data_IF_706317863450
#
_entry.id   IF_706317863450
#
_cell.length_a   1.000
_cell.length_b   1.000
_cell.length_c   1.000
_cell.angle_alpha   90.00
_cell.angle_beta   90.00
_cell.angle_gamma   90.00
#
_symmetry.space_group_name_H-M   'P 1'
#
loop_
_entity.id
_entity.type
_entity.pdbx_description
1 polymer ?
#
# COMPACT_ATOMS: atom_id res chain seq x y z
N UNK A 1 13.18 -12.25 -13.99
CA UNK A 1 11.88 -12.85 -13.50
C UNK A 1 11.58 -14.18 -14.46
N UNK A 2 10.97 -13.38 -15.56
CA UNK A 2 10.21 -14.63 -16.75
C UNK A 2 11.01 -16.12 -17.09
N UNK A 3 12.34 -16.19 -16.84
CA UNK A 3 13.43 -16.67 -17.42
C UNK A 3 13.84 -17.13 -16.27
N UNK A 4 14.00 -17.37 -14.87
CA UNK A 4 14.71 -17.67 -13.65
C UNK A 4 13.42 -18.56 -13.16
N UNK A 5 14.33 -19.96 -12.71
CA UNK A 5 13.56 -21.17 -12.21
C UNK A 5 12.85 -20.20 -10.60
N UNK A 6 13.88 -19.88 -9.82
CA UNK A 6 13.53 -19.19 -8.11
C UNK A 6 12.70 -17.92 -8.89
N UNK A 7 11.03 -18.24 -7.76
CA UNK A 7 10.29 -16.88 -7.24
C UNK A 7 11.54 -16.14 -6.86
N UNK A 8 11.51 -14.52 -7.48
CA UNK A 8 12.17 -13.75 -6.75
C UNK A 8 11.69 -12.95 -5.48
N UNK A 9 12.48 -12.62 -4.91
CA UNK A 9 12.42 -12.32 -3.27
C UNK A 9 12.50 -10.99 -3.39
N UNK A 10 11.54 -10.44 -2.33
CA UNK A 10 11.59 -8.90 -1.60
C UNK A 10 12.20 -8.77 -0.47
N UNK A 11 12.19 -8.01 0.16
CA UNK A 11 12.69 -7.65 1.01
C UNK A 11 12.17 -6.00 1.62
N UNK A 12 11.34 -5.23 2.78
CA UNK A 12 11.34 -4.27 3.25
C UNK A 12 12.33 -3.36 3.97
N UNK A 13 12.62 -2.20 3.49
CA UNK A 13 14.19 -1.76 4.58
C UNK A 13 13.77 -1.70 5.93
N UNK A 14 15.11 -2.32 6.67
CA UNK A 14 15.21 -2.29 7.70
C UNK A 14 15.13 -0.72 8.66
N UNK A 15 14.61 -0.53 9.64
CA UNK A 15 14.21 0.43 10.54
C UNK A 15 15.44 1.50 10.64
N UNK A 16 16.89 1.31 10.38
CA UNK A 16 17.60 1.93 10.29
C UNK A 16 17.73 3.09 8.79
N UNK A 17 17.44 3.47 7.70
CA UNK A 17 17.12 3.93 6.45
C UNK A 17 16.11 5.07 6.93
N UNK A 18 15.44 4.27 7.36
CA UNK A 18 14.11 5.05 8.58
C UNK A 18 14.46 6.63 9.15
N UNK A 19 15.16 5.57 10.43
CA UNK A 19 16.25 6.11 11.07
C UNK A 19 16.92 7.48 10.98
N UNK A 20 17.72 7.05 10.18
CA UNK A 20 18.73 8.39 9.47
C UNK A 20 18.08 9.35 8.80
N UNK A 21 16.74 9.25 8.58
CA UNK A 21 15.81 10.30 7.24
C UNK A 21 15.07 10.85 8.99
N UNK A 22 14.94 10.35 10.22
CA UNK A 22 14.06 11.17 10.54
C UNK A 22 15.14 11.83 11.97
N UNK A 23 16.25 11.75 11.72
CA UNK A 23 17.60 12.18 12.42
C UNK A 23 17.63 13.83 11.72
N UNK A 24 17.58 13.76 10.48
CA UNK A 24 17.54 14.65 9.35
C UNK A 24 16.51 15.66 9.89
N UNK A 25 15.45 14.96 9.90
CA UNK A 25 14.38 16.36 9.31
C UNK A 25 13.87 16.59 10.83
N UNK A 26 13.11 17.62 11.08
CA UNK A 26 12.12 17.96 12.20
C UNK A 26 10.95 17.51 12.37
N UNK A 27 10.61 17.35 10.99
CA UNK A 27 9.19 16.96 10.72
C UNK A 27 9.29 15.77 9.65
N UNK A 28 8.41 14.42 9.97
CA UNK A 28 8.74 13.89 8.89
C UNK A 28 6.75 13.21 9.09
N UNK A 29 6.17 12.95 7.19
CA UNK A 29 5.28 12.20 6.84
C UNK A 29 5.72 11.28 6.18
N UNK A 30 5.38 9.63 6.37
CA UNK A 30 6.08 9.18 6.07
C UNK A 30 4.71 7.88 5.47
N UNK A 31 4.58 7.54 4.11
CA UNK A 31 3.25 6.86 3.66
C UNK A 31 4.37 5.43 3.24
N UNK A 32 3.46 4.23 3.63
CA UNK A 32 4.01 3.36 3.47
C UNK A 32 2.86 2.21 2.86
N UNK A 33 3.45 1.01 2.07
CA UNK A 33 2.48 0.47 1.48
C UNK A 33 1.75 -0.47 2.90
N UNK A 34 0.94 -1.09 2.40
CA UNK A 34 0.08 -2.06 3.29
C UNK A 34 0.36 -2.33 4.55
N UNK A 35 0.45 -2.55 5.58
CA UNK A 35 1.12 -3.36 7.09
C UNK A 35 0.67 -4.74 6.55
N UNK A 36 -0.03 -5.23 5.88
CA UNK A 36 -0.80 -6.38 5.63
C UNK A 36 -0.26 -7.49 4.46
N UNK A 37 0.89 -6.39 3.63
CA UNK A 37 1.38 -7.10 2.67
C UNK A 37 2.98 -6.99 3.06
N UNK A 38 3.54 -5.70 3.26
CA UNK A 38 4.51 -5.24 4.14
C UNK A 38 5.67 -5.19 5.08
N UNK A 39 6.41 -5.62 5.86
CA UNK A 39 6.62 -5.04 7.32
C UNK A 39 7.59 -3.50 7.04
N UNK A 40 7.30 -3.16 5.84
CA UNK A 40 7.86 -1.56 5.58
C UNK A 40 7.22 -0.61 6.87
N UNK A 41 6.06 -0.65 7.26
CA UNK A 41 5.25 0.16 8.21
C UNK A 41 5.46 -0.18 9.51
N UNK A 42 5.66 -1.46 10.06
CA UNK A 42 6.18 -1.89 11.55
C UNK A 42 8.00 -1.64 11.57
N UNK A 43 8.63 -1.68 10.68
CA UNK A 43 10.03 -1.01 10.35
C UNK A 43 9.88 0.58 10.80
N UNK A 44 9.22 1.30 10.07
CA UNK A 44 9.02 2.58 9.70
C UNK A 44 8.68 3.02 11.41
N UNK A 45 7.95 2.13 12.14
CA UNK A 45 7.33 2.58 13.58
C UNK A 45 8.07 2.66 14.13
N UNK A 46 8.69 1.72 14.35
CA UNK A 46 10.34 0.94 15.10
C UNK A 46 11.28 2.04 14.74
N UNK A 47 11.44 2.75 14.14
CA UNK A 47 12.55 4.16 13.47
C UNK A 47 11.55 5.37 14.39
N UNK A 48 10.76 5.40 14.17
CA UNK A 48 9.93 6.29 15.00
C UNK A 48 10.10 6.14 16.52
N UNK A 49 9.78 5.03 16.98
CA UNK A 49 9.70 5.03 18.37
C UNK A 49 11.64 5.13 19.14
N UNK A 50 13.09 4.62 18.06
CA UNK A 50 13.84 4.94 18.58
C UNK A 50 14.51 6.47 18.33
N UNK A 51 13.61 7.29 16.93
CA UNK A 51 14.17 8.48 17.33
C UNK A 51 13.57 9.40 18.49
N UNK A 52 12.56 9.21 18.50
CA UNK A 52 11.86 9.50 19.88
C UNK A 52 12.69 9.36 21.49
N UNK A 53 13.26 8.33 21.43
CA UNK A 53 14.64 8.06 22.65
C UNK A 53 15.56 9.00 22.42
N UNK A 54 15.72 9.41 21.39
CA UNK A 54 17.38 10.28 21.31
C UNK A 54 16.82 11.86 21.02
N UNK A 55 15.54 11.85 20.64
CA UNK A 55 15.39 13.50 20.37
C UNK A 55 13.55 13.54 20.65
N UNK A 56 13.21 14.26 21.63
CA UNK A 56 11.79 14.16 21.89
C UNK A 56 11.32 15.49 21.09
N UNK A 57 12.02 16.32 20.88
CA UNK A 57 11.44 17.27 19.67
C UNK A 57 11.04 16.70 18.48
N UNK A 58 11.49 15.74 17.72
CA UNK A 58 11.12 14.65 16.36
C UNK A 58 9.81 14.78 16.36
N UNK A 59 9.07 15.09 15.63
CA UNK A 59 8.12 14.63 15.19
C UNK A 59 7.76 13.74 13.72
N UNK A 60 7.26 12.65 13.65
CA UNK A 60 7.03 11.70 12.56
C UNK A 60 5.92 10.86 13.08
N UNK A 61 4.79 11.47 11.58
CA UNK A 61 3.82 10.32 11.14
C UNK A 61 4.11 8.98 10.64
N UNK A 62 3.70 8.36 10.46
CA UNK A 62 4.02 6.99 9.21
C UNK A 62 1.89 6.82 9.25
N UNK A 63 1.97 6.84 7.94
CA UNK A 63 0.50 6.19 7.05
C UNK A 63 0.95 5.00 6.86
N UNK A 64 -0.05 4.08 7.15
CA UNK A 64 -0.26 2.97 7.13
C UNK A 64 -1.52 3.38 5.56
N UNK A 65 -0.69 3.23 4.30
CA UNK A 65 -1.77 3.17 2.97
C UNK A 65 -2.97 2.78 3.08
N UNK A 66 -2.92 1.37 3.27
CA UNK A 66 -3.95 0.45 3.21
C UNK A 66 -3.92 -0.23 1.70
N UNK A 67 -3.05 0.30 0.78
CA UNK A 67 -3.24 0.03 -0.46
C UNK A 67 -1.62 -0.20 -0.84
N UNK A 68 -1.23 0.02 -1.85
CA UNK A 68 0.18 0.11 -2.60
C UNK A 68 0.12 1.01 -3.80
N UNK A 69 1.79 1.52 -4.37
CA UNK A 69 1.74 1.54 -6.21
C UNK A 69 1.02 2.87 -5.70
N UNK A 70 0.24 3.23 -6.89
CA UNK A 70 -0.70 4.55 -7.20
C UNK A 70 -1.83 4.33 -5.68
N UNK A 71 -2.06 4.28 -5.20
CA UNK A 71 -2.60 4.96 -3.91
C UNK A 71 -1.78 5.07 -2.62
N UNK A 72 -0.75 4.70 -2.66
CA UNK A 72 0.32 4.98 -1.66
C UNK A 72 1.06 6.22 -2.11
N UNK A 73 1.26 6.32 -3.74
CA UNK A 73 1.47 7.73 -4.24
C UNK A 73 0.57 8.92 -4.00
N UNK A 74 -0.70 8.60 -4.25
CA UNK A 74 -1.87 9.97 -4.53
C UNK A 74 -2.05 10.12 -2.83
N UNK A 75 -1.67 9.27 -2.01
CA UNK A 75 -1.74 9.99 -0.36
C UNK A 75 -0.24 10.74 0.16
N UNK A 76 0.69 10.62 -1.15
CA UNK A 76 1.96 11.34 -0.41
C UNK A 76 1.86 12.52 -1.69
N UNK A 77 1.00 12.47 -2.25
CA UNK A 77 0.81 13.93 -3.10
C UNK A 77 -0.10 14.48 -2.64
N UNK A 78 -1.18 13.93 -1.71
CA UNK A 78 -1.86 14.91 -0.77
C UNK A 78 -1.00 15.20 0.68
N UNK A 79 -0.30 14.75 1.13
CA UNK A 79 0.43 15.57 1.68
C UNK A 79 1.37 16.75 1.56
N UNK A 80 1.74 16.64 0.08
CA UNK A 80 2.35 17.38 -0.66
C UNK A 80 1.61 18.93 -0.48
N UNK A 81 0.24 18.43 -1.16
CA UNK A 81 -1.08 19.55 -0.85
C UNK A 81 -0.97 20.29 0.16
N UNK A 82 -1.17 19.24 1.22
CA UNK A 82 -1.52 20.01 2.49
C UNK A 82 -0.22 20.78 3.26
N UNK A 83 0.99 20.31 3.37
CA UNK A 83 1.95 21.25 3.15
C UNK A 83 2.41 22.80 2.91
N UNK A 84 1.59 22.31 1.65
CA UNK A 84 2.08 23.73 0.75
C UNK A 84 0.81 24.74 0.97
N UNK A 85 -0.29 24.27 1.34
CA UNK A 85 -1.25 24.70 2.36
C UNK A 85 -0.81 25.32 3.49
N UNK A 86 0.28 25.15 4.09
CA UNK A 86 1.01 25.37 5.73
C UNK A 86 -0.26 25.47 6.36
N UNK A 87 -0.85 24.28 6.38
CA UNK A 87 -1.19 23.39 7.08
C UNK A 87 -0.47 22.85 8.76
N UNK A 88 -1.30 23.05 9.80
CA UNK A 88 -0.46 22.43 10.60
C UNK A 88 -0.48 20.95 11.11
N UNK A 89 0.67 20.36 11.91
CA UNK A 89 0.54 18.82 11.80
C UNK A 89 -0.55 18.26 12.30
N UNK A 90 -1.02 18.65 13.12
CA UNK A 90 -2.39 17.95 13.16
C UNK A 90 -3.12 17.73 12.59
N UNK A 91 -3.81 18.67 11.83
CA UNK A 91 -4.33 19.11 10.50
C UNK A 91 -3.79 18.13 9.24
N UNK A 92 -2.68 18.22 9.26
CA UNK A 92 -2.25 17.41 7.57
C UNK A 92 -2.45 15.99 8.04
N UNK A 93 -2.21 15.80 10.03
CA UNK A 93 -2.45 14.24 9.87
C UNK A 93 -4.31 13.57 9.51
N UNK A 94 -4.51 14.57 10.54
CA UNK A 94 -6.64 14.38 10.38
C UNK A 94 -7.16 14.30 9.14
N UNK A 95 -6.49 14.95 8.15
CA UNK A 95 -6.93 15.16 6.37
C UNK A 95 -6.45 13.85 5.91
N UNK A 96 -5.01 13.56 6.38
CA UNK A 96 -5.10 12.30 5.59
C UNK A 96 -4.77 11.30 5.74
N UNK A 97 -5.39 11.03 6.79
CA UNK A 97 -6.15 9.74 7.88
C UNK A 97 -7.52 9.74 7.23
N UNK A 98 -8.31 10.74 6.77
CA UNK A 98 -9.51 10.71 6.53
C UNK A 98 -9.69 10.61 4.71
N UNK A 99 -8.38 11.23 3.93
CA UNK A 99 -8.30 10.75 2.63
C UNK A 99 -8.32 9.44 2.71
N UNK A 100 -6.56 8.75 2.92
CA UNK A 100 -6.89 7.35 3.45
C UNK A 100 -8.21 6.96 3.64
N UNK A 101 -8.82 6.83 4.08
CA UNK A 101 -10.27 6.04 4.65
C UNK A 101 -10.94 5.78 3.51
N UNK A 102 -11.25 7.27 3.11
CA UNK A 102 -11.99 7.12 1.64
C UNK A 102 -11.43 7.07 0.59
N UNK A 103 -10.37 6.23 0.36
CA UNK A 103 -9.08 5.85 -0.66
C UNK A 103 -10.04 4.36 -1.04
N UNK A 104 -9.68 3.79 -2.29
CA UNK A 104 -10.20 2.56 -2.81
C UNK A 104 -9.30 2.23 -3.80
N UNK A 105 -8.57 0.98 -3.38
CA UNK A 105 -8.22 0.59 -4.72
C UNK A 105 -8.63 -0.72 -5.11
N UNK A 106 -8.17 -0.80 -6.81
CA UNK A 106 -8.85 -1.80 -7.73
C UNK A 106 -7.68 -2.06 -8.54
N UNK A 107 -7.53 -2.97 -9.36
CA UNK A 107 -6.77 -3.61 -9.62
C UNK A 107 -6.43 -5.28 -11.22
N UNK A 108 -6.11 -5.12 -11.84
CA UNK A 108 -6.24 -6.37 -12.67
C UNK A 108 -4.48 -6.44 -12.87
N UNK A 109 -4.19 -7.68 -12.77
CA UNK A 109 -3.10 -7.98 -13.04
C UNK A 109 -2.72 -9.68 -14.47
N UNK A 110 -1.78 -9.36 -15.18
CA UNK A 110 -1.37 -10.49 -16.12
C UNK A 110 -1.15 -11.95 -15.13
N UNK A 111 -0.60 -11.90 -14.18
CA UNK A 111 -0.13 -13.26 -13.44
C UNK A 111 0.12 -12.79 -12.18
N UNK A 112 -0.43 -14.01 -10.90
CA UNK A 112 -0.56 -13.60 -9.82
C UNK A 112 0.44 -14.57 -8.62
N UNK A 113 1.74 -15.63 -10.02
CA UNK A 113 2.18 -15.95 -9.25
C UNK A 113 3.16 -15.49 -8.26
N UNK A 114 3.98 -14.23 -8.39
CA UNK A 114 4.62 -13.60 -7.59
C UNK A 114 3.88 -13.10 -6.21
N UNK A 115 2.46 -12.67 -6.07
CA UNK A 115 1.99 -12.82 -5.06
C UNK A 115 1.60 -13.89 -4.39
N UNK A 116 1.28 -14.83 -4.69
CA UNK A 116 1.10 -16.36 -4.24
C UNK A 116 2.13 -16.77 -3.39
N UNK A 117 3.50 -16.95 -4.58
CA UNK A 117 4.94 -17.34 -4.22
C UNK A 117 5.57 -16.71 -2.57
N UNK A 118 5.24 -14.97 -2.71
CA UNK A 118 5.36 -14.54 -1.52
C UNK A 118 4.36 -14.10 -0.53
N UNK A 119 3.61 -15.01 -0.61
CA UNK A 119 2.81 -14.92 0.57
C UNK A 119 1.37 -14.10 0.66
N UNK A 120 1.36 -12.98 -0.32
CA UNK A 120 0.76 -11.93 -0.22
C UNK A 120 -0.89 -12.20 -0.66
N UNK A 121 -1.37 -13.51 -1.17
CA UNK A 121 -2.70 -14.08 -1.36
C UNK A 121 -2.73 -14.86 -0.71
N UNK A 122 -2.48 -15.23 0.39
CA UNK A 122 -2.94 -16.07 1.77
C UNK A 122 -4.39 -16.74 1.94
N UNK A 123 -5.18 -15.67 1.80
CA UNK A 123 -6.76 -15.29 2.16
C UNK A 123 -7.48 -15.86 0.70
N UNK A 124 -6.79 -15.67 -0.47
CA UNK A 124 -7.81 -15.96 -1.71
C UNK A 124 -6.76 -17.22 -2.67
N UNK A 125 -5.69 -17.86 -2.08
CA UNK A 125 -4.67 -18.88 -2.67
C UNK A 125 -5.39 -19.87 -2.97
N UNK A 126 -6.29 -20.32 -2.59
CA UNK A 126 -7.46 -21.41 -2.69
C UNK A 126 -8.73 -20.98 -3.90
N UNK A 127 -8.87 -19.77 -3.89
CA UNK A 127 -10.01 -18.98 -4.59
C UNK A 127 -9.78 -19.00 -5.95
N UNK A 128 -8.45 -18.91 -6.15
CA UNK A 128 -7.81 -18.30 -7.48
C UNK A 128 -6.83 -19.26 -8.02
N UNK A 129 -6.85 -20.79 -7.40
CA UNK A 129 -6.13 -21.40 -7.73
C UNK A 129 -6.81 -22.47 -8.69
N UNK A 130 -7.93 -22.07 -9.30
CA UNK A 130 -8.90 -23.21 -9.67
C UNK A 130 -8.99 -22.01 -11.80
N UNK A 131 -8.60 -20.87 -11.45
CA UNK A 131 -9.30 -20.04 -12.73
C UNK A 131 -8.21 -19.71 -13.65
N UNK A 132 -8.58 -21.38 -14.37
CA UNK A 132 -8.01 -21.36 -15.94
C UNK A 132 -8.41 -19.79 -16.95
N UNK A 133 -7.83 -19.92 -17.57
CA UNK A 133 -8.46 -18.87 -18.65
C UNK A 133 -9.44 -17.42 -18.06
N UNK A 134 -9.37 -17.49 -16.64
CA UNK A 134 -9.90 -16.35 -15.84
C UNK A 134 -9.23 -15.22 -15.23
N UNK A 135 -9.26 -14.25 -15.74
CA UNK A 135 -8.52 -12.95 -15.18
C UNK A 135 -9.35 -12.39 -14.07
N UNK A 136 -8.83 -12.21 -12.76
CA UNK A 136 -9.41 -11.79 -11.70
C UNK A 136 -9.49 -10.24 -11.86
N UNK A 137 -10.26 -9.26 -11.13
CA UNK A 137 -10.01 -8.05 -10.50
C UNK A 137 -10.22 -8.00 -9.47
N UNK A 138 -9.24 -7.97 -8.84
CA UNK A 138 -8.82 -7.51 -7.42
C UNK A 138 -9.11 -6.14 -6.43
N UNK A 139 -9.18 -5.75 -5.43
CA UNK A 139 -8.73 -4.57 -4.88
C UNK A 139 -8.70 -5.11 -3.54
N UNK A 140 -8.69 -3.55 -2.69
CA UNK A 140 -7.68 -4.04 -1.09
C UNK A 140 -9.36 -4.25 -0.32
N UNK A 141 -9.21 -5.04 0.84
CA UNK A 141 -9.75 -5.06 2.08
C UNK A 141 -9.68 -3.38 2.87
N UNK A 142 -10.64 -3.31 3.58
CA UNK A 142 -10.38 -2.62 4.87
C UNK A 142 -9.39 -2.58 5.93
N UNK A 143 -8.58 -4.01 5.70
CA UNK A 143 -7.71 -4.04 6.93
C UNK A 143 -6.65 -4.03 5.49
N UNK A 144 -6.46 -3.74 4.33
CA UNK A 144 -5.46 -3.34 3.60
C UNK A 144 -4.67 -4.95 3.11
N UNK A 145 -5.53 -5.60 2.85
CA UNK A 145 -5.72 -7.34 2.32
C UNK A 145 -5.69 -7.28 0.73
N UNK A 146 -5.25 -7.90 -0.30
CA UNK A 146 -5.79 -8.32 -1.50
C UNK A 146 -7.34 -8.79 -1.31
N UNK A 147 -7.99 -9.08 -1.81
CA UNK A 147 -9.47 -9.20 -2.59
C UNK A 147 -9.45 -9.83 -3.70
N UNK A 148 -10.81 -10.56 -4.04
CA UNK A 148 -11.22 -10.72 -5.30
C UNK A 148 -12.40 -10.24 -5.10
N UNK A 149 -12.68 -8.73 -6.03
CA UNK A 149 -13.67 -8.14 -6.34
C UNK A 149 -14.85 -8.95 -7.67
N UNK A 150 -14.15 -8.83 -8.48
CA UNK A 150 -14.91 -9.61 -9.70
C UNK A 150 -13.98 -10.53 -10.27
N UNK A 151 -14.31 -11.18 -11.77
CA UNK A 151 -13.89 -11.96 -12.69
C UNK A 151 -14.61 -12.11 -13.82
N UNK A 152 -13.23 -11.86 -15.42
CA UNK A 152 -13.86 -11.94 -16.51
C UNK A 152 -12.97 -12.95 -17.63
N UNK A 153 -13.56 -13.73 -18.17
CA UNK A 153 -12.91 -14.40 -19.28
C UNK A 153 -12.08 -13.58 -20.34
N UNK A 154 -10.79 -13.47 -20.13
CA UNK A 154 -10.26 -12.79 -20.93
C UNK A 154 -9.73 -11.19 -20.41
N UNK A 155 -8.89 -10.74 -20.62
CA UNK A 155 -8.08 -9.49 -20.24
C UNK A 155 -8.96 -8.03 -20.47
N UNK A 156 -9.40 -8.40 -21.55
CA UNK A 156 -10.06 -7.10 -22.18
C UNK A 156 -11.77 -7.10 -21.50
N UNK A 157 -12.08 -7.82 -21.28
CA UNK A 157 -13.40 -7.92 -20.18
C UNK A 157 -13.19 -7.52 -19.37
N UNK A 158 -11.79 -7.97 -18.22
CA UNK A 158 -11.69 -7.51 -16.96
C UNK A 158 -11.61 -5.91 -16.99
N UNK A 159 -10.55 -5.53 -17.85
CA UNK A 159 -10.38 -4.03 -17.67
C UNK A 159 -11.68 -3.47 -17.96
N UNK A 160 -12.69 -3.79 -18.71
CA UNK A 160 -14.20 -3.07 -18.30
C UNK A 160 -15.26 -3.75 -17.04
N UNK A 161 -15.08 -4.57 -16.37
CA UNK A 161 -15.16 -4.99 -14.92
C UNK A 161 -14.68 -4.34 -14.34
N UNK A 162 -13.40 -3.82 -14.36
CA UNK A 162 -12.34 -3.09 -13.83
C UNK A 162 -12.95 -1.34 -13.44
N UNK A 163 -13.39 -0.73 -15.33
CA UNK A 163 -13.76 0.39 -15.09
C UNK A 163 -14.90 0.45 -14.31
N UNK A 164 -16.26 -0.43 -14.41
CA UNK A 164 -18.05 -0.72 -13.97
C UNK A 164 -17.84 -0.36 -12.67
N UNK A 165 -16.96 -1.28 -11.74
CA UNK A 165 -16.25 -1.13 -10.72
C UNK A 165 -15.88 0.54 -10.33
N UNK A 166 -14.67 0.68 -10.56
CA UNK A 166 -14.03 1.84 -10.47
C UNK A 166 -15.92 2.45 -10.26
N UNK A 167 -16.98 3.06 -11.16
CA UNK A 167 -17.71 4.09 -11.51
C UNK A 167 -19.08 3.20 -10.84
N UNK A 168 -18.75 2.69 -10.12
CA UNK A 168 -19.87 1.89 -8.91
C UNK A 168 -19.75 2.34 -7.78
N UNK A 169 -18.39 2.18 -7.26
CA UNK A 169 -17.70 2.63 -6.21
C UNK A 169 -17.07 4.21 -5.37
N UNK A 170 -17.36 5.14 -6.83
CA UNK A 170 -16.71 6.36 -6.89
C UNK A 170 -17.22 6.75 -6.42
#
# INVERSE_FOLDING_TARGET
MRNSSDAPKTASPGPGPFLDLYQKYENSFVVTLSKELSASYQNAVLAKELVKEEAADKFVKVFNSFSASAGETMIAYKLGELIEAGLNRDEIVEKTEKYVEDMQTLFVLDSLDNLIKAGRMGKLKGKIASFFNIKPVLGATPEGTITLVDKARGSKRAIRKLVEKIGERG
#
